data_IF_072060832903
#
_entry.id   IF_072060832903
#
_cell.length_a   1.000
_cell.length_b   1.000
_cell.length_c   1.000
_cell.angle_alpha   90.00
_cell.angle_beta   90.00
_cell.angle_gamma   90.00
#
_symmetry.space_group_name_H-M   'P 1'
#
loop_
_entity.id
_entity.type
_entity.pdbx_description
1 polymer ?
#
# COMPACT_ATOMS: atom_id res chain seq x y z
N UNK A 1 -5.64 -79.39 -41.54
CA UNK A 1 -5.32 -77.57 -41.05
C UNK A 1 -6.45 -77.08 -41.56
N UNK A 2 -7.09 -76.82 -40.25
CA UNK A 2 -8.07 -75.88 -39.53
C UNK A 2 -8.05 -75.59 -38.49
N UNK A 3 -8.12 -73.96 -37.87
CA UNK A 3 -7.74 -73.47 -36.69
C UNK A 3 -7.39 -71.71 -36.96
N UNK A 4 -7.78 -70.60 -36.19
CA UNK A 4 -8.76 -70.91 -35.51
C UNK A 4 -9.23 -68.90 -36.01
N UNK A 5 -10.20 -68.17 -36.06
CA UNK A 5 -10.85 -66.97 -36.19
C UNK A 5 -10.59 -66.32 -34.69
N UNK A 6 -10.03 -65.22 -34.73
CA UNK A 6 -10.16 -63.80 -33.36
C UNK A 6 -10.15 -62.67 -34.22
N UNK A 7 -11.82 -62.10 -33.28
CA UNK A 7 -12.34 -60.99 -34.19
C UNK A 7 -11.83 -59.83 -33.00
N UNK A 8 -11.46 -58.88 -32.75
CA UNK A 8 -11.58 -57.93 -32.03
C UNK A 8 -11.57 -56.32 -33.00
N UNK A 9 -12.54 -56.26 -32.34
CA UNK A 9 -13.36 -54.60 -32.26
C UNK A 9 -12.63 -53.93 -30.71
N UNK A 10 -11.84 -52.59 -31.14
CA UNK A 10 -12.30 -51.67 -30.51
C UNK A 10 -11.13 -50.65 -30.07
N UNK A 11 -12.32 -49.03 -29.70
CA UNK A 11 -11.68 -48.18 -29.78
C UNK A 11 -10.93 -47.02 -30.29
N UNK A 12 -11.53 -45.88 -30.86
CA UNK A 12 -11.49 -44.50 -31.50
C UNK A 12 -11.09 -43.73 -30.38
N UNK A 13 -10.05 -43.57 -30.39
CA UNK A 13 -9.32 -42.25 -29.45
C UNK A 13 -9.30 -40.82 -29.97
N UNK A 14 -10.77 -40.03 -29.55
CA UNK A 14 -10.75 -39.19 -30.27
C UNK A 14 -9.86 -37.94 -29.16
N UNK A 15 -9.25 -37.62 -30.00
CA UNK A 15 -7.92 -36.61 -29.67
C UNK A 15 -8.68 -35.60 -29.68
N UNK A 16 -9.44 -35.34 -28.10
CA UNK A 16 -9.90 -33.46 -27.54
C UNK A 16 -8.64 -32.58 -27.56
N UNK A 17 -8.72 -32.08 -29.00
CA UNK A 17 -7.46 -30.71 -28.66
C UNK A 17 -8.39 -29.93 -27.25
N UNK A 18 -7.54 -29.95 -26.35
CA UNK A 18 -7.28 -29.03 -25.10
C UNK A 18 -7.40 -27.59 -26.02
N UNK A 19 -7.76 -27.13 -26.31
CA UNK A 19 -7.58 -25.45 -26.32
C UNK A 19 -7.18 -24.94 -24.84
N UNK A 20 -5.74 -24.75 -25.30
CA UNK A 20 -5.15 -23.75 -23.93
C UNK A 20 -5.62 -22.46 -24.19
N UNK A 21 -6.43 -21.69 -23.12
CA UNK A 21 -6.87 -20.52 -23.50
C UNK A 21 -5.44 -19.34 -23.57
N UNK A 22 -5.85 -18.65 -24.64
CA UNK A 22 -4.99 -17.72 -25.31
C UNK A 22 -4.28 -16.86 -24.04
N UNK A 23 -2.96 -17.48 -23.73
CA UNK A 23 -2.56 -16.22 -22.95
C UNK A 23 -2.12 -14.94 -23.64
N UNK A 24 -3.28 -14.22 -22.36
CA UNK A 24 -3.38 -12.74 -22.73
C UNK A 24 -2.01 -11.90 -22.59
N UNK A 25 -1.88 -11.36 -23.91
CA UNK A 25 0.06 -10.21 -23.86
C UNK A 25 -0.40 -9.76 -22.73
N UNK A 26 0.09 -9.20 -22.27
CA UNK A 26 0.63 -8.49 -20.76
C UNK A 26 0.29 -7.52 -20.99
N UNK A 27 -1.03 -6.97 -20.79
CA UNK A 27 -1.55 -5.39 -20.78
C UNK A 27 -0.44 -4.32 -20.39
N UNK A 28 0.13 -3.61 -20.85
CA UNK A 28 0.16 -2.08 -20.45
C UNK A 28 -0.15 -1.34 -19.67
N UNK A 29 -0.82 -1.68 -18.46
CA UNK A 29 -1.58 -0.58 -17.59
C UNK A 29 -1.09 1.11 -17.57
N UNK A 30 -0.06 1.00 -18.22
CA UNK A 30 0.43 2.71 -17.50
C UNK A 30 -0.09 3.13 -18.92
N UNK A 31 0.18 2.58 -20.38
CA UNK A 31 0.30 2.99 -21.50
C UNK A 31 -1.60 3.09 -21.78
N UNK A 32 -2.40 1.89 -21.39
CA UNK A 32 -3.85 1.81 -21.11
C UNK A 32 -4.64 3.17 -20.47
N UNK A 33 -3.94 3.19 -19.19
CA UNK A 33 -4.66 4.52 -18.51
C UNK A 33 -4.51 5.63 -19.23
N UNK A 34 -3.06 6.02 -19.43
CA UNK A 34 -3.63 7.33 -20.86
C UNK A 34 -4.03 7.39 -21.61
N UNK A 35 -3.67 6.00 -22.81
CA UNK A 35 -5.31 6.23 -23.59
C UNK A 35 -6.27 6.24 -23.31
N UNK A 36 -6.93 5.74 -22.41
CA UNK A 36 -8.30 5.50 -21.49
C UNK A 36 -8.69 6.86 -21.09
N UNK A 37 -7.38 8.32 -19.90
CA UNK A 37 -7.56 8.87 -19.90
C UNK A 37 -7.22 10.43 -21.21
N UNK A 38 -6.52 10.29 -22.35
CA UNK A 38 -6.87 10.88 -23.52
C UNK A 38 -8.55 10.43 -24.19
N UNK A 39 -8.99 9.86 -24.00
CA UNK A 39 -10.39 9.48 -24.77
C UNK A 39 -11.31 9.95 -23.83
N UNK A 40 -10.84 10.11 -22.11
CA UNK A 40 -12.39 11.09 -21.94
C UNK A 40 -11.89 12.51 -22.03
N UNK A 41 -10.70 12.61 -22.14
CA UNK A 41 -10.19 14.29 -22.33
C UNK A 41 -10.70 15.16 -23.32
N UNK A 42 -10.73 13.62 -24.53
CA UNK A 42 -11.55 14.18 -25.64
C UNK A 42 -13.15 14.02 -26.26
N UNK A 43 -14.17 13.72 -25.39
CA UNK A 43 -15.31 13.53 -24.86
C UNK A 43 -15.35 12.51 -26.08
N UNK A 44 -14.55 11.40 -25.93
CA UNK A 44 -14.78 10.29 -26.63
C UNK A 44 -15.13 9.46 -25.42
N UNK A 45 -16.45 9.50 -24.32
CA UNK A 45 -16.38 8.40 -23.20
C UNK A 45 -16.67 7.07 -23.46
N UNK A 46 -17.44 6.98 -23.74
CA UNK A 46 -18.19 5.20 -24.49
C UNK A 46 -17.03 4.39 -24.90
N UNK A 47 -15.71 5.03 -25.50
CA UNK A 47 -14.77 4.37 -26.32
C UNK A 47 -13.74 4.57 -25.14
N UNK A 48 -13.10 5.52 -24.48
CA UNK A 48 -12.48 4.95 -22.78
C UNK A 48 -13.14 4.04 -21.90
N UNK A 49 -14.76 4.11 -21.71
CA UNK A 49 -15.07 2.78 -21.30
C UNK A 49 -15.10 1.73 -21.66
N UNK A 50 -15.35 1.34 -22.85
CA UNK A 50 -15.27 0.00 -23.41
C UNK A 50 -13.19 0.00 -23.65
N UNK A 51 -12.60 0.78 -24.03
CA UNK A 51 -11.14 0.10 -23.58
C UNK A 51 -10.65 -0.32 -22.41
N UNK A 52 -11.35 0.71 -21.53
CA UNK A 52 -10.94 0.34 -20.08
C UNK A 52 -11.30 -0.96 -19.21
N UNK A 53 -12.62 -1.31 -19.85
CA UNK A 53 -13.11 -2.52 -19.72
C UNK A 53 -12.59 -4.02 -20.19
N UNK A 54 -12.45 -3.71 -21.39
CA UNK A 54 -11.68 -4.32 -22.32
C UNK A 54 -9.94 -5.27 -21.07
N UNK A 55 -9.48 -3.65 -21.02
CA UNK A 55 -8.30 -4.17 -20.49
C UNK A 55 -9.02 -4.55 -18.71
N UNK A 56 -9.57 -4.14 -18.18
CA UNK A 56 -9.46 -5.21 -17.08
C UNK A 56 -10.45 -6.58 -16.96
N UNK A 57 -10.74 -6.80 -18.20
CA UNK A 57 -11.53 -8.28 -18.18
C UNK A 57 -10.45 -9.21 -18.22
N UNK A 58 -11.07 -9.84 -17.31
CA UNK A 58 -10.11 -11.38 -16.87
C UNK A 58 -8.69 -10.98 -15.99
N UNK A 59 -8.87 -9.79 -15.45
CA UNK A 59 -7.41 -9.28 -14.62
C UNK A 59 -8.00 -9.56 -13.14
N UNK A 60 -6.57 -9.66 -11.97
CA UNK A 60 -6.77 -9.82 -10.82
C UNK A 60 -7.44 -8.31 -10.16
N UNK A 61 -8.92 -8.69 -9.50
CA UNK A 61 -9.03 -7.52 -8.77
C UNK A 61 -8.32 -6.30 -8.46
N UNK A 62 -7.24 -6.76 -7.54
CA UNK A 62 -6.04 -5.89 -7.55
C UNK A 62 -5.24 -4.98 -8.59
N UNK A 63 -5.19 -5.45 -10.13
CA UNK A 63 -4.99 -5.10 -10.72
C UNK A 63 -5.99 -4.05 -11.91
N UNK A 64 -7.35 -4.49 -11.55
CA UNK A 64 -8.48 -3.83 -11.89
C UNK A 64 -8.52 -2.16 -11.29
N UNK A 65 -8.42 -2.51 -10.01
CA UNK A 65 -8.49 -1.45 -8.49
C UNK A 65 -6.84 -0.15 -9.31
N UNK A 66 -5.86 -0.64 -9.76
CA UNK A 66 -5.01 -0.42 -9.97
C UNK A 66 -5.43 0.64 -11.53
N UNK A 67 -5.58 -0.28 -12.11
CA UNK A 67 -5.84 0.67 -13.72
C UNK A 67 -6.64 1.43 -13.10
N UNK A 68 -8.17 1.57 -12.44
CA UNK A 68 -8.81 2.82 -12.35
C UNK A 68 -8.06 3.85 -11.85
N UNK A 69 -7.28 3.51 -10.25
CA UNK A 69 -6.32 4.60 -10.27
C UNK A 69 -5.06 5.01 -10.51
N UNK A 70 -4.97 4.34 -11.89
CA UNK A 70 -3.64 4.96 -13.13
C UNK A 70 -4.64 5.72 -13.68
N UNK A 71 -5.84 5.56 -14.52
CA UNK A 71 -7.19 6.40 -14.89
C UNK A 71 -7.04 7.80 -14.03
N UNK A 72 -7.27 7.27 -13.21
CA UNK A 72 -7.61 8.74 -12.11
C UNK A 72 -6.75 9.66 -12.02
N UNK A 73 -5.63 9.19 -12.06
CA UNK A 73 -4.36 10.10 -11.82
C UNK A 73 -3.94 10.81 -12.98
N UNK A 74 -4.18 10.33 -13.98
CA UNK A 74 -4.04 10.73 -15.29
C UNK A 74 -4.93 12.04 -15.48
N UNK A 75 -6.13 11.75 -15.06
CA UNK A 75 -7.48 12.39 -15.57
C UNK A 75 -7.09 14.57 -14.71
N UNK A 76 -5.88 14.05 -13.75
CA UNK A 76 -5.68 15.37 -13.13
C UNK A 76 -6.99 16.09 -12.17
N UNK A 77 -8.25 15.56 -12.60
CA UNK A 77 -9.11 16.30 -11.81
C UNK A 77 -10.66 15.40 -12.09
N UNK A 78 -11.55 15.38 -10.93
CA UNK A 78 -12.60 14.55 -11.09
C UNK A 78 -13.66 14.78 -12.41
N UNK A 79 -13.68 13.78 -12.92
CA UNK A 79 -14.83 13.65 -13.78
C UNK A 79 -15.85 14.23 -13.73
N UNK A 80 -17.03 14.31 -14.29
CA UNK A 80 -18.54 14.39 -14.00
C UNK A 80 -19.46 13.05 -14.51
N UNK A 81 -20.21 12.46 -13.50
CA UNK A 81 -20.70 11.33 -14.06
C UNK A 81 -22.37 11.39 -14.80
N UNK A 82 -22.25 12.42 -15.04
CA UNK A 82 -23.97 13.01 -15.80
C UNK A 82 -23.14 13.27 -17.27
N UNK A 83 -23.02 12.27 -17.88
CA UNK A 83 -23.03 12.49 -19.62
C UNK A 83 -23.59 13.20 -20.03
N UNK A 84 -23.04 14.48 -20.63
CA UNK A 84 -24.06 15.27 -21.80
C UNK A 84 -24.74 14.63 -22.76
N UNK A 85 -25.67 14.64 -22.93
CA UNK A 85 -26.48 13.67 -23.77
C UNK A 85 -25.43 13.99 -25.62
N UNK A 86 -24.86 15.03 -25.58
CA UNK A 86 -24.38 15.24 -27.35
C UNK A 86 -22.90 14.44 -26.82
N UNK A 87 -22.70 13.68 -26.03
CA UNK A 87 -20.79 12.95 -26.28
C UNK A 87 -21.42 11.45 -27.09
N UNK A 88 -21.33 11.27 -28.30
CA UNK A 88 -21.03 9.59 -28.50
C UNK A 88 -21.26 8.84 -27.62
N UNK A 89 -22.18 7.86 -27.66
CA UNK A 89 -22.27 6.95 -26.78
C UNK A 89 -22.34 5.98 -27.50
N UNK A 90 -21.58 5.58 -28.56
CA UNK A 90 -20.57 4.37 -29.55
C UNK A 90 -20.12 3.87 -28.03
N UNK A 91 -19.73 2.90 -28.15
CA UNK A 91 -19.71 0.84 -27.30
C UNK A 91 -20.00 1.06 -25.85
N UNK A 92 -20.87 2.63 -25.29
CA UNK A 92 -21.39 2.26 -23.84
C UNK A 92 -22.69 3.33 -23.67
N UNK A 93 -23.36 3.00 -22.79
CA UNK A 93 -24.74 3.45 -22.65
C UNK A 93 -24.57 4.34 -21.58
N UNK A 94 -24.86 5.58 -21.72
CA UNK A 94 -25.09 6.64 -20.68
C UNK A 94 -24.94 5.98 -18.87
N UNK A 95 -25.50 5.17 -18.81
CA UNK A 95 -25.51 4.14 -17.55
C UNK A 95 -24.05 3.47 -16.97
N UNK A 96 -23.48 3.25 -17.97
CA UNK A 96 -22.03 2.47 -17.71
C UNK A 96 -21.19 3.26 -17.73
N UNK A 97 -21.34 4.69 -18.61
CA UNK A 97 -20.43 5.49 -18.68
C UNK A 97 -20.69 6.49 -17.29
N UNK A 98 -21.54 6.74 -16.83
CA UNK A 98 -21.53 7.06 -15.55
C UNK A 98 -21.00 6.45 -14.03
N UNK A 99 -21.65 5.02 -14.35
CA UNK A 99 -20.92 4.20 -12.85
C UNK A 99 -19.51 3.92 -13.24
N UNK A 100 -18.80 3.94 -14.50
CA UNK A 100 -17.61 3.89 -14.77
C UNK A 100 -16.42 4.99 -14.10
N UNK A 101 -17.43 6.54 -14.36
CA UNK A 101 -16.77 7.80 -13.92
C UNK A 101 -16.71 7.96 -12.92
N UNK A 102 -17.92 7.21 -11.94
CA UNK A 102 -17.64 6.74 -10.44
C UNK A 102 -17.02 6.10 -9.41
N UNK A 103 -16.67 5.15 -10.38
CA UNK A 103 -15.29 4.06 -9.64
C UNK A 103 -14.37 4.64 -10.49
N UNK A 104 -13.90 5.48 -11.42
CA UNK A 104 -12.75 5.95 -11.56
C UNK A 104 -12.52 6.86 -10.31
N UNK A 105 -13.01 7.82 -10.02
CA UNK A 105 -12.92 8.97 -8.86
C UNK A 105 -12.93 8.54 -7.74
N UNK A 106 -14.17 7.16 -7.24
CA UNK A 106 -13.61 6.20 -5.99
C UNK A 106 -12.47 5.89 -5.60
N UNK A 107 -11.83 5.22 -6.95
CA UNK A 107 -10.66 4.26 -6.51
C UNK A 107 -9.35 5.73 -6.56
N UNK A 108 -9.62 6.92 -6.71
CA UNK A 108 -8.68 7.52 -6.92
C UNK A 108 -8.79 8.58 -5.70
N UNK A 109 -10.13 8.46 -4.62
CA UNK A 109 -10.44 9.37 -3.86
C UNK A 109 -10.04 8.19 -2.48
N UNK A 110 -10.79 7.38 -2.20
CA UNK A 110 -10.85 6.25 -1.26
C UNK A 110 -9.95 5.92 -0.68
N UNK A 111 -9.72 5.23 0.32
CA UNK A 111 -8.49 4.01 1.13
C UNK A 111 -8.56 2.88 0.13
N UNK A 112 -6.72 2.37 -0.07
CA UNK A 112 -7.47 1.17 -0.99
C UNK A 112 -7.94 0.19 -0.34
N UNK A 113 -8.35 -0.75 -0.35
CA UNK A 113 -8.13 -2.43 -0.16
C UNK A 113 -6.76 -2.71 -0.16
N UNK A 114 -6.36 -3.62 1.21
CA UNK A 114 -5.33 -4.56 0.84
C UNK A 114 -5.20 -5.43 -0.36
N UNK A 115 -4.30 -4.81 -1.25
CA UNK A 115 -4.29 -6.25 -2.72
C UNK A 115 -3.90 -7.49 -2.01
N UNK A 116 -4.65 -8.22 -2.87
CA UNK A 116 -4.13 -9.57 -3.30
C UNK A 116 -3.32 -10.19 -4.10
N UNK A 117 -1.63 -10.33 -4.10
CA UNK A 117 -0.72 -10.17 -4.58
C UNK A 117 -0.05 -11.49 -5.03
N UNK A 118 -0.29 -12.54 -4.47
CA UNK A 118 0.05 -14.14 -4.26
C UNK A 118 0.45 -14.19 -5.36
N UNK A 119 -0.26 -13.73 -6.61
CA UNK A 119 -0.48 -14.59 -8.01
C UNK A 119 0.24 -13.53 -9.14
N UNK A 120 0.35 -12.65 -8.72
CA UNK A 120 0.50 -11.52 -9.92
C UNK A 120 2.04 -11.60 -10.06
N UNK A 121 2.62 -11.48 -11.24
CA UNK A 121 3.91 -11.21 -11.72
C UNK A 121 4.52 -9.87 -11.29
N UNK A 122 5.94 -9.52 -11.12
CA UNK A 122 6.50 -8.12 -10.46
C UNK A 122 5.82 -7.31 -11.20
N UNK A 123 5.47 -6.70 -12.63
CA UNK A 123 5.28 -5.85 -13.39
C UNK A 123 3.30 -5.41 -12.88
N UNK A 124 2.88 -6.50 -12.47
CA UNK A 124 1.72 -6.41 -12.13
C UNK A 124 1.81 -5.74 -10.53
N UNK A 125 2.43 -6.80 -9.69
CA UNK A 125 2.36 -5.87 -8.27
C UNK A 125 3.33 -4.21 -8.13
N UNK A 126 4.16 -3.86 -9.66
CA UNK A 126 4.59 -2.61 -9.46
C UNK A 126 3.42 -1.91 -9.88
N UNK A 127 2.43 -1.99 -10.78
CA UNK A 127 1.70 -1.40 -11.27
C UNK A 127 0.30 -1.39 -10.03
N UNK A 128 0.15 -2.17 -9.06
CA UNK A 128 -0.67 -2.30 -8.14
C UNK A 128 -0.09 -1.05 -7.03
N UNK A 129 0.96 -1.18 -6.89
CA UNK A 129 1.38 -0.36 -5.69
C UNK A 129 2.22 1.20 -6.41
N UNK A 130 2.50 1.04 -7.24
CA UNK A 130 2.94 2.32 -7.89
C UNK A 130 1.28 3.29 -8.19
N UNK A 131 0.49 2.74 -8.02
CA UNK A 131 -0.56 3.73 -8.05
C UNK A 131 -1.64 3.97 -7.29
N UNK A 132 -0.83 3.32 -5.75
CA UNK A 132 -1.53 3.74 -4.80
C UNK A 132 -0.39 5.08 -4.12
N UNK A 133 1.04 4.66 -4.49
CA UNK A 133 1.80 5.82 -4.62
C UNK A 133 1.25 7.08 -5.10
N UNK A 134 0.86 6.80 -6.44
CA UNK A 134 0.42 8.15 -7.17
C UNK A 134 -0.57 8.70 -6.83
N UNK A 135 -1.92 7.93 -6.02
CA UNK A 135 -3.07 8.24 -5.78
C UNK A 135 -2.75 9.40 -4.05
N UNK A 136 -1.49 8.66 -3.69
CA UNK A 136 -1.49 8.86 -1.95
C UNK A 136 -0.35 9.68 -1.67
N UNK A 137 0.65 9.39 -2.62
CA UNK A 137 2.14 10.37 -2.04
C UNK A 137 1.96 11.63 -2.45
N UNK A 138 2.81 12.12 -2.07
CA UNK A 138 3.24 13.88 -2.92
C UNK A 138 3.81 13.83 -4.01
N UNK A 139 3.57 14.97 -5.12
CA UNK A 139 4.75 14.97 -5.73
C UNK A 139 6.01 14.61 -5.79
N UNK A 140 6.78 15.17 -4.53
CA UNK A 140 7.83 14.55 -4.31
C UNK A 140 8.25 12.88 -4.09
N UNK A 141 6.72 11.83 -3.64
CA UNK A 141 6.77 10.23 -4.17
C UNK A 141 6.95 9.97 -5.51
N UNK A 142 5.66 11.15 -6.36
CA UNK A 142 6.05 11.03 -7.64
C UNK A 142 7.47 10.81 -8.29
N UNK A 143 7.75 11.51 -8.43
CA UNK A 143 9.15 12.70 -9.24
C UNK A 143 10.28 11.37 -8.76
N UNK A 144 10.77 10.71 -7.55
CA UNK A 144 11.38 9.53 -6.66
C UNK A 144 11.00 8.63 -7.35
N UNK A 145 9.84 8.15 -8.19
CA UNK A 145 9.32 6.26 -8.90
C UNK A 145 9.97 7.06 -10.00
N UNK A 146 10.23 8.16 -10.49
CA UNK A 146 9.99 8.48 -11.72
C UNK A 146 11.84 9.03 -11.84
N UNK A 147 12.18 9.32 -11.07
CA UNK A 147 13.59 9.04 -11.09
C UNK A 147 14.37 7.61 -10.96
N UNK A 148 13.88 6.65 -10.84
CA UNK A 148 14.07 5.34 -10.55
C UNK A 148 14.65 5.15 -8.90
N UNK A 149 14.22 6.12 -8.19
CA UNK A 149 14.45 6.16 -6.71
C UNK A 149 13.73 5.41 -5.97
N UNK A 150 14.24 4.53 -4.74
CA UNK A 150 13.39 3.80 -4.09
C UNK A 150 12.18 4.35 -3.03
N UNK A 151 11.07 4.05 -3.22
CA UNK A 151 9.89 4.67 -2.64
C UNK A 151 9.20 3.83 -1.37
N UNK A 152 9.41 3.94 -0.65
CA UNK A 152 8.68 3.21 0.57
C UNK A 152 7.22 3.09 0.44
N UNK A 153 5.97 2.29 0.41
CA UNK A 153 5.19 2.46 0.46
C UNK A 153 4.23 1.66 2.00
N UNK A 154 4.09 2.16 2.86
CA UNK A 154 3.18 1.39 3.95
C UNK A 154 1.54 1.42 3.98
N UNK A 155 0.92 0.41 3.85
CA UNK A 155 -0.34 -0.19 4.07
C UNK A 155 -0.68 -0.36 5.52
N UNK A 156 -1.43 -0.25 6.14
CA UNK A 156 -2.17 0.22 7.57
C UNK A 156 -3.10 -1.11 7.47
N UNK A 157 -3.68 -1.56 8.24
CA UNK A 157 -4.25 -2.34 8.97
C UNK A 157 -4.93 -1.48 9.83
N UNK A 158 -6.09 -0.80 10.42
CA UNK A 158 -6.44 0.03 11.61
C UNK A 158 -6.70 -1.79 12.82
N UNK A 159 -6.08 -1.10 13.68
CA UNK A 159 -5.81 -2.26 14.65
C UNK A 159 -5.35 -1.80 16.04
N UNK A 160 -6.49 -1.90 17.28
CA UNK A 160 -6.20 -0.96 18.40
C UNK A 160 -4.33 -1.34 19.12
N UNK A 161 -4.49 -1.03 20.10
CA UNK A 161 -3.41 -1.05 20.51
C UNK A 161 -2.50 -1.47 21.88
N UNK A 162 -4.13 -2.10 22.35
CA UNK A 162 -4.63 -3.54 23.09
C UNK A 162 -4.33 -4.74 22.45
N UNK A 163 -4.45 -5.13 21.57
CA UNK A 163 -4.22 -5.97 20.42
C UNK A 163 -2.95 -6.65 20.84
N UNK A 164 -3.45 -8.18 20.62
CA UNK A 164 -1.83 -9.19 21.57
C UNK A 164 -1.68 -8.70 22.88
N UNK A 165 -2.75 -8.79 23.57
CA UNK A 165 -2.30 -8.12 24.93
C UNK A 165 -1.19 -7.11 25.14
N UNK A 166 -1.54 -6.18 24.03
CA UNK A 166 -1.11 -5.54 23.81
C UNK A 166 0.83 -4.80 23.70
N UNK A 167 1.08 -6.13 23.22
CA UNK A 167 2.71 -6.32 22.04
C UNK A 167 2.24 -6.00 20.65
N UNK A 168 1.01 -5.41 20.19
CA UNK A 168 1.03 -4.68 18.19
C UNK A 168 0.63 -6.63 18.18
N UNK A 169 0.33 -6.09 17.23
CA UNK A 169 0.23 -7.21 16.06
C UNK A 169 1.07 -6.57 14.27
N UNK A 170 1.78 -7.55 13.72
CA UNK A 170 2.32 -7.47 12.22
C UNK A 170 1.24 -8.14 11.30
N UNK A 171 0.40 -6.95 10.80
CA UNK A 171 -0.71 -7.30 9.78
C UNK A 171 -0.86 -6.29 9.04
N UNK A 172 0.44 -5.13 8.93
CA UNK A 172 0.40 -4.16 7.84
C UNK A 172 1.15 -4.81 6.86
N UNK A 173 1.36 -4.44 5.61
CA UNK A 173 2.08 -4.28 4.64
C UNK A 173 3.24 -3.35 4.08
N UNK A 174 4.59 -3.38 4.41
CA UNK A 174 5.56 -2.19 3.86
C UNK A 174 5.59 -2.96 2.67
N UNK A 175 5.86 -1.88 1.65
CA UNK A 175 6.51 -2.24 0.02
C UNK A 175 7.81 -1.09 -0.08
N UNK A 176 8.71 -2.01 -0.59
CA UNK A 176 9.86 -0.92 -1.47
C UNK A 176 9.75 -1.18 -2.50
N UNK A 177 9.54 -0.03 -3.60
CA UNK A 177 9.38 -0.28 -5.02
C UNK A 177 10.62 0.59 -5.77
N UNK A 178 10.87 0.22 -7.04
CA UNK A 178 11.87 1.15 -7.80
C UNK A 178 11.75 0.50 -9.25
N UNK A 179 12.06 1.66 -9.92
CA UNK A 179 11.81 1.09 -11.92
C UNK A 179 13.63 1.61 -11.97
N UNK A 180 14.23 0.37 -12.79
CA UNK A 180 15.77 0.80 -13.37
C UNK A 180 15.45 1.75 -14.46
N UNK A 181 16.70 2.79 -14.88
CA UNK A 181 16.86 2.87 -16.09
C UNK A 181 16.12 2.61 -17.27
N UNK A 182 16.51 1.05 -17.44
CA UNK A 182 15.90 0.01 -18.48
C UNK A 182 14.77 -0.54 -18.17
N UNK A 183 13.97 0.02 -17.36
CA UNK A 183 12.22 -0.19 -17.46
C UNK A 183 11.96 -1.50 -16.62
N UNK A 184 13.81 -1.82 -15.83
CA UNK A 184 12.92 -3.21 -14.89
C UNK A 184 12.35 -2.94 -13.65
N UNK A 185 11.69 -3.61 -13.19
CA UNK A 185 11.09 -2.94 -11.89
C UNK A 185 11.40 -4.38 -10.70
N UNK A 186 11.37 -3.43 -9.90
CA UNK A 186 11.71 -3.74 -8.14
C UNK A 186 10.56 -3.95 -7.26
N UNK A 187 9.97 -5.20 -6.75
CA UNK A 187 9.10 -5.10 -5.66
C UNK A 187 9.43 -5.72 -4.31
N UNK A 188 9.62 -5.63 -3.33
CA UNK A 188 9.64 -6.40 -2.36
C UNK A 188 8.95 -5.86 -1.11
N UNK A 189 7.93 -7.24 -1.01
CA UNK A 189 6.59 -7.14 0.09
C UNK A 189 7.43 -7.43 1.15
N UNK A 190 6.64 -6.66 2.44
CA UNK A 190 6.80 -7.27 3.59
C UNK A 190 5.60 -7.39 5.18
N UNK A 191 4.83 -8.63 4.35
CA UNK A 191 3.78 -8.63 5.28
C UNK A 191 3.62 -8.86 6.74
N UNK A 192 4.87 -8.69 7.00
CA UNK A 192 4.57 -8.82 8.58
C UNK A 192 5.33 -7.02 9.13
N UNK A 193 4.77 -6.56 9.12
CA UNK A 193 5.35 -5.00 9.71
C UNK A 193 3.72 -4.59 10.21
N UNK A 194 3.92 -3.40 11.07
CA UNK A 194 3.19 -2.73 12.31
C UNK A 194 3.56 -1.54 12.27
N UNK A 195 2.51 -0.30 11.64
CA UNK A 195 2.70 1.03 11.64
C UNK A 195 1.78 1.84 13.15
N UNK A 196 0.97 0.40 14.01
CA UNK A 196 0.47 1.04 15.18
C UNK A 196 1.78 1.00 16.11
N UNK A 197 1.32 1.92 17.79
CA UNK A 197 2.06 1.69 18.44
C UNK A 197 1.06 0.49 19.90
N UNK A 198 1.91 -0.02 20.41
CA UNK A 198 1.28 -0.80 21.47
C UNK A 198 1.04 -0.34 22.80
N UNK A 199 -0.07 -0.52 23.63
CA UNK A 199 -0.52 -0.41 25.27
C UNK A 199 0.41 -0.35 26.18
N UNK A 200 1.48 -1.38 25.52
CA UNK A 200 2.78 -1.71 26.72
C UNK A 200 3.40 -0.22 27.22
N UNK A 201 3.31 0.90 26.13
CA UNK A 201 3.83 2.17 26.30
C UNK A 201 2.68 2.97 26.84
N UNK A 202 1.58 2.85 27.31
CA UNK A 202 0.45 3.42 27.19
C UNK A 202 0.32 3.80 28.62
N UNK A 203 1.15 4.94 29.24
CA UNK A 203 0.67 5.11 30.93
C UNK A 203 -0.56 4.67 31.58
N UNK A 204 -1.66 4.87 30.75
CA UNK A 204 -2.68 4.63 31.55
C UNK A 204 -3.41 3.17 31.31
N UNK A 205 -2.18 2.31 30.67
CA UNK A 205 -2.69 0.93 30.41
C UNK A 205 -1.84 -0.16 31.27
N UNK A 206 -1.66 0.78 32.49
CA UNK A 206 -0.43 0.11 33.73
C UNK A 206 -0.94 -0.73 34.65
N UNK A 207 -2.14 -0.68 34.60
CA UNK A 207 -3.35 -1.21 35.56
C UNK A 207 -3.93 -2.54 35.06
N UNK A 208 -3.82 -2.57 33.75
CA UNK A 208 -4.68 -3.26 32.34
C UNK A 208 -4.20 -4.90 32.95
N UNK A 209 -4.81 -5.64 33.49
CA UNK A 209 -4.07 -7.11 33.65
C UNK A 209 -3.88 -7.98 32.01
N UNK A 210 -4.06 -7.51 31.05
CA UNK A 210 -3.42 -8.36 30.28
C UNK A 210 -2.56 -7.58 29.52
N UNK A 211 -2.14 -6.39 29.73
CA UNK A 211 -0.74 -5.46 29.15
C UNK A 211 0.58 -5.79 30.23
N UNK A 212 1.50 -6.63 29.73
CA UNK A 212 2.93 -5.87 30.54
C UNK A 212 3.61 -4.68 30.11
N UNK A 213 3.25 -3.49 31.16
CA UNK A 213 3.64 -2.47 30.92
C UNK A 213 5.15 -1.99 31.36
N UNK A 214 5.33 -1.18 29.90
CA UNK A 214 7.03 -0.58 30.32
C UNK A 214 6.81 1.04 30.40
N UNK A 215 8.10 1.26 30.40
CA UNK A 215 8.11 2.97 30.57
C UNK A 215 7.55 3.38 29.82
N UNK A 216 6.20 4.73 29.93
CA UNK A 216 5.66 5.52 29.33
C UNK A 216 6.53 6.21 28.64
N UNK A 217 5.64 6.10 26.94
CA UNK A 217 6.35 6.65 26.38
C UNK A 217 5.38 7.68 25.47
N UNK A 218 5.93 8.89 24.84
CA UNK A 218 4.47 9.84 23.91
C UNK A 218 5.05 10.85 25.04
N UNK A 219 3.66 11.61 23.91
CA UNK A 219 3.96 13.16 24.51
C UNK A 219 2.91 13.92 25.53
N UNK A 220 2.68 14.60 26.30
CA UNK A 220 1.60 15.01 27.34
C UNK A 220 0.86 15.91 26.44
N UNK A 221 -0.58 15.71 25.62
CA UNK A 221 -0.63 16.92 24.65
C UNK A 221 -1.91 17.12 25.18
N UNK A 222 -2.73 16.72 26.57
CA UNK A 222 -3.76 16.76 27.40
C UNK A 222 -3.54 17.92 27.88
N UNK A 223 -2.11 17.40 28.80
CA UNK A 223 -1.76 18.36 30.09
C UNK A 223 -2.12 17.42 31.32
N UNK A 224 -2.78 16.61 30.94
CA UNK A 224 -2.98 15.74 32.29
C UNK A 224 -1.78 15.25 33.55
N UNK A 225 -0.45 15.17 33.01
CA UNK A 225 0.69 13.93 33.38
C UNK A 225 0.74 13.10 32.76
N UNK A 226 0.20 12.44 31.82
CA UNK A 226 0.21 11.02 31.55
C UNK A 226 0.36 11.13 29.86
N UNK A 227 1.59 10.64 29.09
CA UNK A 227 2.68 10.67 28.11
C UNK A 227 1.04 9.71 27.21
N UNK A 228 0.37 10.47 25.52
CA UNK A 228 0.16 9.77 24.96
C UNK A 228 0.71 8.95 23.59
N UNK A 229 0.28 7.56 23.73
CA UNK A 229 0.99 7.22 22.84
C UNK A 229 0.44 8.15 21.33
N UNK A 230 1.64 7.61 20.02
CA UNK A 230 1.46 8.30 18.88
C UNK A 230 1.62 7.43 17.88
N UNK A 231 1.58 7.60 16.87
CA UNK A 231 1.60 6.94 15.40
C UNK A 231 1.47 8.29 14.88
N UNK A 232 2.51 7.72 12.99
CA UNK A 232 2.56 8.57 11.99
C UNK A 232 0.77 8.70 11.61
N UNK A 233 1.02 9.67 10.98
CA UNK A 233 -0.65 10.19 10.03
C UNK A 233 -0.43 9.55 8.80
N UNK A 234 -1.10 9.26 8.05
CA UNK A 234 -1.36 8.92 6.60
C UNK A 234 -0.67 10.51 5.76
N UNK A 235 -0.34 10.12 4.72
CA UNK A 235 0.82 11.25 3.97
C UNK A 235 2.41 10.75 3.65
N UNK A 236 2.47 11.62 3.45
CA UNK A 236 4.24 11.07 2.66
C UNK A 236 5.24 11.76 3.92
N UNK A 237 6.21 11.28 3.86
CA UNK A 237 7.13 11.57 4.53
C UNK A 237 8.44 10.91 4.31
N UNK A 238 9.65 12.74 4.16
CA UNK A 238 11.29 11.92 3.40
C UNK A 238 11.79 11.32 4.43
N UNK A 239 11.88 10.25 4.57
CA UNK A 239 12.94 9.27 5.95
C UNK A 239 14.96 9.60 5.09
N UNK A 240 15.62 9.62 6.10
CA UNK A 240 17.05 8.83 6.56
C UNK A 240 17.40 8.56 7.14
N UNK A 241 18.52 7.98 6.88
CA UNK A 241 19.06 7.02 7.83
C UNK A 241 19.39 7.20 9.12
N UNK A 242 19.42 6.89 10.37
CA UNK A 242 19.65 6.82 10.87
C UNK A 242 19.80 5.42 12.17
N UNK A 243 19.89 5.50 13.29
CA UNK A 243 20.28 4.38 14.43
C UNK A 243 18.60 4.06 15.08
N UNK A 244 18.71 2.68 15.25
CA UNK A 244 17.53 2.71 16.71
C UNK A 244 18.55 1.56 17.66
N UNK A 245 17.76 1.68 18.81
CA UNK A 245 18.46 0.52 20.09
C UNK A 245 18.01 -0.53 19.46
N UNK A 246 18.79 -1.99 19.59
CA UNK A 246 18.70 -3.04 19.22
C UNK A 246 17.63 -3.57 20.57
N UNK A 247 16.52 -4.26 20.23
CA UNK A 247 16.27 -4.85 21.63
C UNK A 247 16.50 -6.32 21.60
N UNK A 248 17.60 -6.53 21.04
CA UNK A 248 17.99 -7.81 21.28
C UNK A 248 20.01 -8.02 21.78
N UNK A 249 20.13 -6.73 21.40
CA UNK A 249 21.41 -6.13 21.96
C UNK A 249 21.91 -5.14 22.57
N UNK A 250 22.87 -5.01 23.51
CA UNK A 250 23.06 -3.08 23.80
C UNK A 250 23.98 -2.53 22.66
N UNK A 251 23.50 -3.08 21.10
CA UNK A 251 24.32 -1.71 20.31
C UNK A 251 22.49 -1.61 19.55
N UNK A 252 23.08 -0.48 18.28
CA UNK A 252 21.97 -0.10 17.61
C UNK A 252 21.78 -1.01 16.16
N UNK A 253 20.71 -0.86 15.58
CA UNK A 253 20.77 -1.23 14.33
C UNK A 253 20.71 -0.17 13.37
N UNK A 254 20.05 -0.46 12.21
CA UNK A 254 19.74 0.42 10.94
C UNK A 254 18.63 0.93 11.63
N UNK A 255 18.23 2.45 10.85
CA UNK A 255 17.26 2.42 10.98
C UNK A 255 16.90 3.76 9.90
N UNK A 256 14.89 3.73 9.77
CA UNK A 256 15.12 5.41 8.88
C UNK A 256 14.08 6.17 9.85
N UNK A 257 14.31 8.15 9.67
CA UNK A 257 13.42 8.89 10.74
C UNK A 257 13.24 9.88 9.23
N UNK A 258 12.26 10.29 9.96
CA UNK A 258 12.37 11.34 9.47
C UNK A 258 13.22 13.06 9.00
N UNK A 259 13.29 13.33 7.89
CA UNK A 259 14.54 14.52 7.68
C UNK A 259 14.03 15.41 8.34
N UNK A 260 14.98 16.21 8.47
CA UNK A 260 14.56 17.76 9.17
C UNK A 260 13.64 18.98 8.34
N UNK A 261 13.77 18.14 7.20
CA UNK A 261 12.89 19.17 6.15
C UNK A 261 11.39 18.76 6.14
N UNK A 262 11.41 17.50 6.40
CA UNK A 262 10.28 16.71 6.59
C UNK A 262 9.28 16.81 8.10
N UNK A 263 10.01 17.20 9.25
CA UNK A 263 9.60 17.42 10.44
C UNK A 263 9.30 19.15 10.31
N UNK A 264 10.04 20.06 9.60
CA UNK A 264 9.76 21.58 9.63
C UNK A 264 7.95 21.62 8.90
N UNK A 265 8.08 20.80 7.34
CA UNK A 265 6.98 20.67 6.65
C UNK A 265 5.65 19.92 7.23
N UNK A 266 6.04 19.34 8.52
CA UNK A 266 5.27 17.96 9.17
C UNK A 266 3.81 18.32 9.88
N UNK A 267 3.44 20.03 9.36
CA UNK A 267 2.30 19.84 10.37
C UNK A 267 0.95 18.97 10.31
N UNK A 268 0.93 18.50 11.58
CA UNK A 268 -0.41 17.57 11.89
C UNK A 268 -0.11 16.17 11.07
N UNK A 269 1.17 15.55 11.45
CA UNK A 269 1.09 14.27 10.67
C UNK A 269 1.68 13.78 11.88
N UNK A 270 1.19 13.79 13.24
CA UNK A 270 0.46 12.45 14.07
C UNK A 270 -0.48 12.97 14.45
N UNK A 271 -0.44 11.36 14.81
CA UNK A 271 -2.01 11.10 15.80
C UNK A 271 -1.82 10.49 17.57
N UNK A 272 -2.30 11.38 17.83
CA UNK A 272 -2.18 11.04 19.35
C UNK A 272 -3.14 10.47 20.28
N UNK A 273 -3.54 9.02 21.07
CA UNK A 273 -4.83 8.57 21.61
C UNK A 273 -4.70 9.36 22.65
N UNK A 274 -5.51 10.65 22.60
CA UNK A 274 -6.02 11.52 23.59
C UNK A 274 -6.59 11.27 25.05
N UNK A 275 -7.64 10.04 24.64
CA UNK A 275 -8.71 9.38 25.54
C UNK A 275 -8.16 8.03 25.95
N UNK A 276 -6.93 7.92 25.67
CA UNK A 276 -6.87 6.72 25.72
C UNK A 276 -7.21 5.46 26.00
N UNK A 277 -7.97 5.45 24.91
CA UNK A 277 -8.90 4.34 24.24
C UNK A 277 -8.58 3.01 23.58
N UNK A 278 -7.13 3.16 22.81
CA UNK A 278 -6.44 2.37 22.07
C UNK A 278 -6.91 2.45 20.88
N UNK A 279 -7.43 3.13 20.32
CA UNK A 279 -7.83 3.32 18.73
C UNK A 279 -7.16 5.39 18.90
N UNK A 280 -6.87 5.52 17.46
CA UNK A 280 -7.22 6.49 17.11
C UNK A 280 -7.88 7.15 15.66
N UNK A 281 -8.52 7.68 16.49
CA UNK A 281 -9.80 7.90 15.62
C UNK A 281 -10.73 9.40 16.17
N UNK A 282 -11.55 10.05 15.33
CA UNK A 282 -12.73 11.17 15.04
C UNK A 282 -12.64 11.71 17.19
N UNK A 283 -12.52 10.87 17.83
CA UNK A 283 -12.50 11.16 19.28
C UNK A 283 -11.51 11.51 20.04
N UNK A 284 -10.32 11.40 19.14
CA UNK A 284 -8.79 12.12 19.72
C UNK A 284 -8.95 13.61 19.73
N UNK A 285 -9.62 14.11 20.57
CA UNK A 285 -9.75 15.65 20.67
C UNK A 285 -8.78 16.30 20.89
N UNK A 286 -7.49 17.02 19.77
CA UNK A 286 -6.70 17.34 20.19
C UNK A 286 -5.14 16.83 19.91
N UNK A 287 -5.51 15.53 19.29
CA UNK A 287 -4.54 14.63 19.27
C UNK A 287 -3.93 14.39 17.84
N UNK A 288 -4.45 15.65 16.84
CA UNK A 288 -3.41 15.62 15.45
C UNK A 288 -2.51 16.80 16.60
N UNK A 289 -1.19 16.59 15.83
CA UNK A 289 0.25 17.67 16.41
C UNK A 289 0.85 17.69 15.44
N UNK A 290 2.01 18.09 15.70
CA UNK A 290 3.17 18.37 14.59
C UNK A 290 4.19 16.75 14.54
N UNK A 291 4.18 16.63 13.20
CA UNK A 291 5.75 15.93 13.24
C UNK A 291 6.90 16.04 13.68
N UNK A 292 7.78 14.91 14.71
CA UNK A 292 8.88 14.54 15.16
C UNK A 292 9.75 14.14 14.70
N UNK A 293 11.11 13.90 15.03
CA UNK A 293 11.90 12.83 14.37
C UNK A 293 12.20 11.92 15.22
N UNK A 294 11.52 11.16 15.87
CA UNK A 294 11.03 10.24 17.20
C UNK A 294 11.23 9.43 16.59
N UNK A 295 9.43 9.04 15.31
CA UNK A 295 8.72 8.31 14.32
C UNK A 295 10.40 7.76 13.61
N UNK A 296 10.72 6.14 14.04
CA UNK A 296 11.40 5.45 13.00
C UNK A 296 10.38 4.14 12.06
N UNK A 297 11.85 3.72 11.23
CA UNK A 297 11.03 2.38 10.80
C UNK A 297 12.71 1.31 11.16
N UNK A 298 12.27 0.40 12.01
CA UNK A 298 13.44 -0.42 12.69
C UNK A 298 12.67 -1.92 12.56
N UNK A 299 13.08 -3.01 13.39
CA UNK A 299 12.75 -4.35 13.93
C UNK A 299 12.54 -4.23 15.21
N UNK A 300 10.81 -5.05 15.44
CA UNK A 300 10.68 -5.34 16.56
C UNK A 300 10.90 -6.73 16.95
N UNK A 301 10.16 -7.23 18.15
CA UNK A 301 10.87 -8.82 17.94
C UNK A 301 9.89 -9.80 17.45
N UNK A 302 9.84 -11.01 17.75
CA UNK A 302 9.15 -12.21 17.03
C UNK A 302 7.63 -12.11 17.15
N UNK A 303 7.34 -11.70 18.78
CA UNK A 303 6.07 -12.01 19.06
C UNK A 303 5.63 -10.75 19.64
N UNK A 304 5.98 -9.28 19.68
CA UNK A 304 6.53 -8.14 20.12
C UNK A 304 6.56 -7.26 18.99
N UNK A 305 6.23 -6.35 18.78
CA UNK A 305 6.41 -4.98 17.62
C UNK A 305 7.30 -4.14 18.41
N UNK A 306 7.76 -3.93 19.63
CA UNK A 306 8.38 -3.85 21.00
C UNK A 306 8.14 -1.67 20.26
N UNK A 307 7.10 -1.04 19.65
CA UNK A 307 6.76 0.01 19.30
C UNK A 307 6.07 1.07 20.04
N UNK A 308 6.30 2.13 20.55
CA UNK A 308 5.97 3.48 21.08
C UNK A 308 5.34 4.06 19.68
N UNK A 309 5.33 3.97 18.51
CA UNK A 309 4.75 4.55 17.50
C UNK A 309 5.36 4.51 16.30
N UNK A 310 6.35 3.56 16.39
CA UNK A 310 7.59 3.70 15.22
C UNK A 310 6.53 2.26 14.61
N UNK A 311 7.60 2.50 12.58
CA UNK A 311 6.58 1.69 12.37
C UNK A 311 8.01 0.38 12.11
N UNK A 312 7.22 -0.55 12.42
CA UNK A 312 8.13 -1.99 12.71
C UNK A 312 8.16 -3.09 11.20
N UNK A 313 8.94 -3.30 11.47
CA UNK A 313 8.70 -4.96 10.81
C UNK A 313 9.30 -6.19 11.83
N UNK A 314 8.98 -7.73 11.39
CA UNK A 314 9.18 -8.82 11.78
C UNK A 314 10.78 -8.20 11.61
N UNK A 315 11.36 -9.65 12.69
CA UNK A 315 12.53 -9.31 12.71
C UNK A 315 13.21 -10.19 11.21
N UNK A 316 12.66 -11.39 11.01
CA UNK A 316 12.90 -12.21 9.83
C UNK A 316 12.76 -11.54 8.33
N UNK A 317 11.68 -10.15 8.02
CA UNK A 317 11.56 -9.39 7.13
C UNK A 317 12.56 -8.08 7.05
N UNK A 318 13.02 -7.50 8.42
CA UNK A 318 13.66 -6.59 8.33
C UNK A 318 15.17 -6.41 8.04
N UNK A 319 15.73 -7.70 7.47
CA UNK A 319 17.06 -7.65 7.23
C UNK A 319 17.33 -7.57 5.29
N UNK A 320 16.05 -7.78 5.01
CA UNK A 320 15.51 -8.05 3.06
C UNK A 320 15.06 -6.77 3.03
N UNK A 321 14.36 -6.07 4.40
CA UNK A 321 14.25 -4.61 4.01
C UNK A 321 15.22 -3.75 3.75
N UNK A 322 16.26 -4.20 4.53
CA UNK A 322 17.42 -3.25 4.56
C UNK A 322 18.29 -3.37 3.46
N UNK A 323 18.29 -4.65 2.75
CA UNK A 323 18.32 -4.84 1.53
C UNK A 323 18.11 -3.96 0.32
N UNK A 324 16.59 -3.82 0.40
CA UNK A 324 15.60 -3.54 -0.63
C UNK A 324 15.89 -2.09 -0.43
N UNK A 325 15.98 -1.22 0.50
CA UNK A 325 16.20 0.07 0.90
C UNK A 325 17.67 0.86 0.55
N UNK A 326 18.70 -0.17 0.75
CA UNK A 326 20.21 0.24 0.46
C UNK A 326 20.94 -0.43 -0.64
N UNK A 327 19.85 -1.11 -1.97
CA UNK A 327 20.38 -1.89 -2.81
C UNK A 327 21.02 -0.42 -4.06
N UNK A 328 19.97 0.67 -3.96
CA UNK A 328 20.95 1.87 -4.42
C UNK A 328 22.16 3.10 -3.66
N UNK A 329 23.00 2.78 -3.37
CA UNK A 329 24.02 3.38 -2.65
C UNK A 329 23.73 4.64 -2.85
N UNK A 330 23.79 5.44 -3.95
CA UNK A 330 23.84 6.52 -4.09
C UNK A 330 22.32 7.53 -3.19
N UNK A 331 21.43 6.48 -2.95
CA UNK A 331 20.15 7.48 -2.20
C UNK A 331 20.67 7.42 -0.93
N UNK A 332 20.07 8.59 -0.56
CA UNK A 332 20.90 8.76 1.27
C UNK A 332 18.91 9.15 1.63
N UNK A 333 17.97 9.78 0.55
CA UNK A 333 16.40 9.92 1.18
C UNK A 333 15.44 8.99 0.61
N UNK A 334 14.72 8.79 1.14
CA UNK A 334 13.43 8.05 1.01
C UNK A 334 11.88 8.57 1.01
N UNK A 335 11.06 8.31 -0.19
CA UNK A 335 9.44 8.98 0.46
C UNK A 335 9.05 7.69 1.07
N UNK A 336 8.46 8.23 1.91
CA UNK A 336 7.39 7.01 2.65
C UNK A 336 6.29 7.50 2.74
N UNK A 337 5.59 6.53 1.52
CA UNK A 337 3.68 7.07 1.86
C UNK A 337 3.58 6.21 2.75
N UNK A 338 2.49 6.29 3.45
CA UNK A 338 1.45 5.93 4.45
C UNK A 338 0.16 5.68 3.84
N UNK A 339 -0.47 4.92 3.97
CA UNK A 339 -2.02 5.12 4.03
C UNK A 339 -3.23 4.21 4.85
N UNK A 340 -3.92 4.03 4.98
CA UNK A 340 -4.94 3.35 5.91
C UNK A 340 -5.11 2.31 4.57
N UNK A 341 -5.71 1.09 4.84
CA UNK A 341 -6.10 0.13 3.79
C UNK A 341 -8.14 -0.19 4.92
N UNK A 342 -8.93 -0.41 3.41
CA UNK A 342 -10.14 -0.49 3.95
C UNK A 342 -10.60 -1.99 2.95
#
# INVERSE_FOLDING_TARGET
MTSLALDSRLHAIGSSATTQPAMSRPVDNAATASTVADLFRTGRSGEAVATLEAARQGQPQAVQDALDRMVSTRLRSSLDPSPSLGTQTLYATPAEIGSTIRRINDAGSNPPSMPDTATLSDQQKYDVYSSIVETRGTQAARDSLDAGDRVILGLRAETSTLANKGQGVYDDRLVVLARDADGGVHVNEFDRASTEPTAQYDGNQKTNPDVTFRRAEGDDVTGDGVPELGRLAQGTTELIQTTHANPRSAGTSFSLRPSAAAVAEGAGRVERDSNHDGLFNADDVGGVVDLNNTFKIHSGSRTNTDSAGCTTLHPDDFRTFQGAVKADAAQTSWQYVLTTTQ
#
